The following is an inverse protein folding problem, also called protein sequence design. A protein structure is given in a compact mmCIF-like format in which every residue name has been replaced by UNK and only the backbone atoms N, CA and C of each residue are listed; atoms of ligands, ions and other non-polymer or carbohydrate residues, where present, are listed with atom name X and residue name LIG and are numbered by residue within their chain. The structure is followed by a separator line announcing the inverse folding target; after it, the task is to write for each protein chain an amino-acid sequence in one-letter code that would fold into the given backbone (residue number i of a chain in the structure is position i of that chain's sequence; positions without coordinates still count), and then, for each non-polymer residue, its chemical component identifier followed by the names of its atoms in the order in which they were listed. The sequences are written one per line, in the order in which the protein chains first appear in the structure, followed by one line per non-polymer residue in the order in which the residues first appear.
data_IF_101233717077
#
_entry.id   IF_101233717077
#
_cell.length_a   1.000
_cell.length_b   1.000
_cell.length_c   1.000
_cell.angle_alpha   90.00
_cell.angle_beta   90.00
_cell.angle_gamma   90.00
#
_symmetry.space_group_name_H-M   'P 1'
#
loop_
_entity.id
_entity.type
_entity.pdbx_description
1 polymer ?
#
# COMPACT_ATOMS: atom_id res chain seq x y z
N UNK A 1 -14.98 -16.68 14.74
CA UNK A 1 -14.24 -17.80 14.12
C UNK A 1 -14.07 -17.77 12.37
N UNK A 2 -12.56 -18.30 12.03
CA UNK A 2 -12.75 -18.51 10.77
C UNK A 2 -13.13 -20.14 10.20
N UNK A 3 -13.36 -19.61 8.61
CA UNK A 3 -13.70 -21.22 7.84
C UNK A 3 -12.63 -22.22 8.88
N UNK A 4 -11.97 -22.23 9.04
CA UNK A 4 -11.01 -23.30 9.91
C UNK A 4 -11.00 -23.43 10.74
N UNK A 5 -11.84 -22.92 12.13
CA UNK A 5 -11.93 -22.52 13.39
C UNK A 5 -11.30 -22.08 14.10
N UNK A 6 -10.13 -21.19 13.71
CA UNK A 6 -9.41 -20.29 14.21
C UNK A 6 -9.91 -19.51 14.93
N UNK A 7 -9.71 -18.79 15.64
CA UNK A 7 -10.43 -18.06 16.64
C UNK A 7 -9.18 -16.59 16.45
N UNK A 8 -10.36 -15.71 16.05
CA UNK A 8 -9.30 -14.30 16.03
C UNK A 8 -9.93 -12.95 16.88
N UNK A 9 -8.78 -12.88 17.70
CA UNK A 9 -9.26 -11.37 18.64
C UNK A 9 -8.52 -9.98 18.52
N UNK A 10 -9.11 -9.50 18.00
CA UNK A 10 -8.21 -7.91 18.45
C UNK A 10 -7.92 -7.42 19.54
N UNK A 11 -7.02 -6.96 20.08
CA UNK A 11 -6.97 -5.99 21.56
C UNK A 11 -6.06 -4.55 20.80
N UNK A 12 -6.03 -4.10 21.59
CA UNK A 12 -5.63 -2.94 21.80
C UNK A 12 -4.33 -2.96 22.56
N UNK A 13 -2.98 -2.65 21.95
CA UNK A 13 -1.80 -2.69 22.67
C UNK A 13 -1.57 -1.21 22.62
N UNK A 14 -0.78 -0.88 23.87
CA UNK A 14 -0.06 0.82 23.90
C UNK A 14 1.72 0.27 24.40
N UNK A 15 2.23 1.38 24.08
CA UNK A 15 3.95 2.19 24.76
C UNK A 15 3.24 3.66 24.86
N UNK A 16 4.49 3.76 25.78
CA UNK A 16 4.50 5.49 26.26
C UNK A 16 3.89 6.15 24.70
N UNK A 17 4.57 5.88 23.54
CA UNK A 17 4.22 6.51 22.46
C UNK A 17 3.15 6.51 21.33
N UNK A 18 1.90 5.77 21.90
CA UNK A 18 0.86 5.57 21.43
C UNK A 18 0.17 4.20 21.16
N UNK A 19 -0.59 4.27 20.67
CA UNK A 19 -1.33 2.84 20.56
C UNK A 19 -1.94 2.37 19.30
N UNK A 20 -2.02 0.71 19.38
CA UNK A 20 -1.84 -0.14 17.68
C UNK A 20 -2.98 -1.39 18.15
N UNK A 21 -3.97 -1.38 17.02
CA UNK A 21 -4.58 -2.98 17.72
C UNK A 21 -3.13 -4.12 16.87
N UNK A 22 -3.47 -4.84 17.75
CA UNK A 22 -3.19 -6.31 17.28
C UNK A 22 -4.04 -7.54 17.15
N UNK A 23 -4.14 -8.36 15.96
CA UNK A 23 -4.69 -9.33 15.32
C UNK A 23 -4.16 -10.78 16.38
N UNK A 24 -4.51 -11.57 17.54
CA UNK A 24 -4.15 -12.50 17.54
C UNK A 24 -5.15 -13.38 17.48
N UNK A 25 -4.50 -15.07 16.80
CA UNK A 25 -4.97 -16.27 16.90
C UNK A 25 -4.63 -17.10 17.69
N UNK A 26 -6.05 -18.28 17.97
CA UNK A 26 -5.62 -19.12 18.75
C UNK A 26 -5.17 -18.95 20.46
N UNK A 27 -4.70 -19.65 20.61
CA UNK A 27 -4.31 -19.89 22.11
C UNK A 27 -3.70 -18.27 22.96
N UNK A 28 -3.00 -17.73 22.30
CA UNK A 28 -2.05 -16.31 22.08
C UNK A 28 -3.67 -15.49 22.73
N UNK A 29 -4.91 -15.57 22.03
CA UNK A 29 -5.54 -14.33 21.88
C UNK A 29 -6.61 -14.79 22.99
N UNK A 30 -7.15 -16.10 23.40
CA UNK A 30 -7.64 -16.71 24.82
C UNK A 30 -6.60 -16.08 26.03
N UNK A 31 -5.27 -16.54 25.66
CA UNK A 31 -4.72 -16.11 27.17
C UNK A 31 -4.48 -14.33 27.73
N UNK A 32 -4.27 -14.14 26.79
CA UNK A 32 -4.20 -12.33 26.64
C UNK A 32 -4.82 -11.52 27.91
N UNK A 33 -4.73 -10.90 29.07
CA UNK A 33 -5.58 -10.10 29.67
C UNK A 33 -5.37 -8.96 29.58
N UNK A 34 -6.22 -7.91 29.98
CA UNK A 34 -6.19 -5.86 30.25
C UNK A 34 -5.42 -6.24 31.56
N UNK A 35 -4.00 -5.50 30.95
CA UNK A 35 -3.17 -4.85 31.94
C UNK A 35 -1.71 -5.85 31.59
N UNK A 36 -1.68 -6.96 30.55
CA UNK A 36 -0.69 -7.72 30.28
C UNK A 36 0.53 -7.03 29.69
N UNK A 37 1.69 -7.35 30.65
CA UNK A 37 2.78 -6.34 29.83
C UNK A 37 3.09 -7.48 28.68
N UNK A 38 3.54 -7.28 27.80
CA UNK A 38 4.08 -8.09 26.71
C UNK A 38 5.29 -8.00 26.00
N UNK A 39 6.31 -8.65 25.58
CA UNK A 39 7.07 -8.74 24.58
C UNK A 39 6.65 -9.28 22.92
N UNK A 40 7.08 -8.98 22.31
CA UNK A 40 6.69 -9.33 20.57
C UNK A 40 7.66 -9.17 19.74
N UNK A 41 8.04 -10.74 19.81
CA UNK A 41 9.26 -10.70 18.61
C UNK A 41 8.37 -11.31 17.23
N UNK A 42 9.28 -10.51 16.21
CA UNK A 42 9.29 -10.63 14.75
C UNK A 42 7.69 -10.30 14.31
N UNK A 43 7.54 -8.67 15.11
CA UNK A 43 5.82 -8.38 14.47
C UNK A 43 5.75 -7.77 13.00
N UNK A 44 5.25 -8.02 12.43
CA UNK A 44 4.70 -6.72 11.04
C UNK A 44 3.46 -6.45 11.30
N UNK A 45 3.68 -5.40 10.56
CA UNK A 45 2.13 -4.76 10.16
C UNK A 45 1.43 -4.34 9.08
N UNK A 46 0.13 -4.52 8.81
CA UNK A 46 -0.29 -4.85 7.64
C UNK A 46 -2.34 -3.95 7.70
N UNK A 47 -2.34 -3.39 6.65
CA UNK A 47 -3.45 -2.31 6.78
C UNK A 47 -4.89 -3.41 6.52
N UNK A 48 -5.75 -3.26 7.41
CA UNK A 48 -7.14 -4.29 7.06
C UNK A 48 -8.03 -3.17 7.64
N UNK A 49 -9.20 -3.11 6.18
CA UNK A 49 -10.21 -2.28 6.49
C UNK A 49 -9.90 -0.89 6.96
N UNK A 50 -8.27 -0.55 6.10
CA UNK A 50 -7.93 0.57 6.61
C UNK A 50 -7.91 1.33 7.56
N UNK A 51 -7.36 0.10 8.85
CA UNK A 51 -6.84 0.57 9.68
C UNK A 51 -5.02 -0.36 9.61
N UNK A 52 -4.50 0.46 10.13
CA UNK A 52 -2.73 -0.29 10.50
C UNK A 52 -3.09 -1.31 11.60
N UNK A 53 -2.72 -2.70 11.24
CA UNK A 53 -2.99 -3.75 12.59
C UNK A 53 -1.30 -4.38 12.98
N UNK A 54 -1.51 -4.64 13.61
CA UNK A 54 -0.04 -5.87 13.85
C UNK A 54 -0.15 -7.30 14.25
N UNK A 55 0.68 -7.85 13.36
CA UNK A 55 0.31 -9.03 13.77
C UNK A 55 1.92 -9.88 14.28
N UNK A 56 1.62 -11.17 14.59
CA UNK A 56 3.16 -11.97 15.23
C UNK A 56 3.42 -12.55 13.49
N UNK A 57 4.51 -12.56 13.15
CA UNK A 57 5.02 -12.77 11.65
C UNK A 57 5.32 -14.46 12.19
N UNK A 58 5.74 -15.07 10.94
CA UNK A 58 6.09 -16.85 11.18
C UNK A 58 7.18 -16.90 12.01
N UNK A 59 7.65 -17.60 13.29
CA UNK A 59 8.28 -18.33 14.14
C UNK A 59 8.26 -17.06 14.70
N UNK A 60 7.68 -16.18 15.01
CA UNK A 60 7.45 -15.08 15.79
C UNK A 60 6.86 -15.26 16.99
N UNK A 61 6.54 -14.84 18.09
CA UNK A 61 5.99 -15.24 19.56
C UNK A 61 5.55 -13.96 20.11
N UNK A 62 4.78 -14.12 21.23
CA UNK A 62 4.26 -12.61 22.31
C UNK A 62 4.36 -13.64 23.38
N UNK A 63 4.90 -13.39 24.27
CA UNK A 63 5.36 -13.57 25.66
C UNK A 63 4.95 -12.56 26.98
N UNK A 64 3.70 -13.21 27.75
CA UNK A 64 3.72 -12.21 28.71
C UNK A 64 5.26 -11.89 29.68
N UNK A 65 5.32 -10.63 30.26
CA UNK A 65 6.75 -10.41 30.95
C UNK A 65 6.57 -9.57 31.71
N UNK A 66 5.51 -9.03 32.07
CA UNK A 66 4.87 -8.44 33.58
C UNK A 66 3.43 -8.05 33.49
N UNK A 67 2.83 -7.44 34.38
CA UNK A 67 1.49 -6.50 34.57
C UNK A 67 1.37 -5.32 34.91
N UNK A 68 0.13 -4.35 34.64
CA UNK A 68 0.30 -3.04 34.99
C UNK A 68 1.01 -1.94 34.80
N UNK A 69 2.40 -2.37 35.80
CA UNK A 69 3.36 -0.85 35.57
C UNK A 69 4.00 -0.29 34.52
N UNK A 70 3.51 -1.01 33.48
CA UNK A 70 4.50 -0.16 32.50
C UNK A 70 3.24 1.28 31.57
N UNK A 71 3.90 2.17 31.64
CA UNK A 71 3.81 3.36 31.56
C UNK A 71 3.17 3.58 29.74
N UNK A 72 2.10 3.80 29.58
CA UNK A 72 0.98 3.95 28.04
C UNK A 72 0.59 5.14 27.72
N UNK A 73 0.44 5.35 26.53
CA UNK A 73 -0.36 6.25 25.86
C UNK A 73 -1.78 5.78 25.11
N UNK A 74 -2.58 5.79 24.79
CA UNK A 74 -3.93 5.86 23.60
C UNK A 74 -3.16 7.00 22.70
N UNK A 75 -2.75 7.77 22.90
CA UNK A 75 -2.85 8.55 21.91
C UNK A 75 -1.55 8.78 21.00
N UNK A 76 -0.94 9.20 20.02
CA UNK A 76 -1.84 8.62 18.52
C UNK A 76 -2.26 7.49 18.65
N UNK A 77 -3.75 7.43 17.54
CA UNK A 77 -3.69 5.83 18.08
C UNK A 77 -3.99 5.61 16.37
N UNK A 78 -2.60 4.55 16.09
CA UNK A 78 -2.20 4.47 14.62
C UNK A 78 -3.12 3.38 13.62
N UNK A 79 -3.81 3.05 14.48
CA UNK A 79 -5.19 2.10 13.92
C UNK A 79 -6.49 3.12 13.56
N UNK A 80 -6.34 4.14 13.74
CA UNK A 80 -7.20 5.41 13.01
C UNK A 80 -7.64 4.86 11.94
N UNK A 81 -8.30 5.00 11.35
CA UNK A 81 -8.87 4.92 9.42
C UNK A 81 -8.02 6.16 8.89
N UNK A 82 -7.00 5.76 8.03
CA UNK A 82 -6.31 7.00 7.24
C UNK A 82 -6.32 6.69 6.26
N UNK A 83 -6.89 7.77 5.19
CA UNK A 83 -6.76 7.56 3.42
C UNK A 83 -5.78 7.44 3.05
N UNK A 84 -4.27 7.67 3.46
CA UNK A 84 -3.03 7.14 3.29
C UNK A 84 -2.51 5.57 3.16
N UNK A 85 -3.54 4.89 4.11
CA UNK A 85 -3.53 3.85 4.19
C UNK A 85 -3.65 2.90 2.96
N UNK A 86 -4.90 3.50 2.75
CA UNK A 86 -5.73 2.92 1.30
C UNK A 86 -4.81 3.26 0.48
N UNK A 87 -4.04 4.33 0.19
CA UNK A 87 -3.18 4.67 -1.31
C UNK A 87 -2.27 3.72 -0.94
N UNK A 88 -1.50 3.18 0.37
CA UNK A 88 -0.19 2.67 0.29
C UNK A 88 -0.75 0.93 -0.03
N UNK A 89 -2.00 0.73 0.59
CA UNK A 89 -2.22 -0.75 -0.07
C UNK A 89 -2.53 -0.96 -1.31
N UNK A 90 -2.68 -0.15 -1.68
CA UNK A 90 -3.21 -0.31 -3.57
C UNK A 90 -1.78 0.03 -4.26
N UNK A 91 -0.96 0.78 -3.83
CA UNK A 91 0.51 0.18 -4.39
C UNK A 91 0.90 -0.35 -4.09
N UNK A 92 0.85 -1.53 -3.14
CA UNK A 92 1.67 -3.07 -3.33
C UNK A 92 1.49 -4.10 -4.01
N UNK A 93 0.01 -3.49 -4.29
CA UNK A 93 -0.81 -4.83 -5.39
C UNK A 93 -0.14 -4.35 -6.91
N UNK A 94 0.44 -3.03 -7.24
CA UNK A 94 0.88 -3.40 -8.70
C UNK A 94 2.31 -3.46 -8.89
N UNK A 95 3.05 -3.90 -7.67
CA UNK A 95 4.21 -4.47 -7.80
C UNK A 95 4.16 -6.33 -8.54
N UNK A 96 3.11 -6.60 -8.44
CA UNK A 96 2.97 -8.21 -8.31
C UNK A 96 2.57 -8.35 -10.07
N UNK A 97 2.45 -7.61 -11.09
CA UNK A 97 1.62 -8.04 -11.88
C UNK A 97 2.48 -7.07 -12.88
N UNK A 98 3.83 -7.16 -12.94
CA UNK A 98 4.95 -7.03 -13.93
C UNK A 98 5.84 -8.53 -14.39
N UNK A 99 5.27 -9.31 -14.72
CA UNK A 99 6.23 -10.07 -15.31
C UNK A 99 5.33 -11.31 -15.43
N UNK A 100 5.06 -11.61 -17.57
CA UNK A 100 4.84 -12.92 -17.76
C UNK A 100 4.26 -12.36 -18.70
N UNK A 101 4.50 -11.96 -19.83
CA UNK A 101 4.14 -12.15 -21.51
C UNK A 101 5.14 -12.24 -22.41
N UNK A 102 6.27 -12.83 -22.39
CA UNK A 102 7.05 -13.53 -23.77
C UNK A 102 7.20 -15.15 -23.63
N UNK A 103 5.96 -15.21 -25.12
CA UNK A 103 5.87 -16.46 -25.77
C UNK A 103 4.75 -16.62 -26.48
N UNK A 104 4.22 -16.41 -28.02
CA UNK A 104 4.92 -17.18 -28.93
C UNK A 104 4.03 -17.64 -30.05
N UNK A 105 3.43 -17.29 -31.16
CA UNK A 105 2.44 -17.52 -31.84
C UNK A 105 2.30 -16.53 -33.41
N UNK A 106 2.72 -17.60 -34.09
CA UNK A 106 3.16 -17.79 -35.54
C UNK A 106 1.98 -17.32 -35.90
N UNK A 107 1.47 -16.23 -36.83
CA UNK A 107 0.78 -17.03 -38.42
C UNK A 107 0.09 -15.32 -39.45
N UNK A 108 0.76 -15.79 -40.58
CA UNK A 108 0.47 -14.78 -41.48
C UNK A 108 -0.61 -14.27 -42.10
N UNK A 109 -0.58 -13.19 -42.58
CA UNK A 109 -1.12 -12.91 -44.18
C UNK A 109 -1.32 -11.77 -44.94
N UNK A 110 -0.82 -11.40 -45.52
CA UNK A 110 -0.45 -10.82 -46.38
C UNK A 110 -1.61 -9.59 -47.19
N UNK A 111 -1.27 -8.33 -47.15
CA UNK A 111 -1.72 -7.68 -48.26
C UNK A 111 -0.61 -6.27 -48.99
N UNK A 112 -0.26 -6.26 -50.07
CA UNK A 112 0.58 -5.50 -50.58
C UNK A 112 -0.41 -4.36 -51.64
N UNK A 113 0.07 -2.99 -51.43
CA UNK A 113 0.07 -1.69 -52.28
C UNK A 113 0.79 -0.79 -52.19
N UNK A 114 1.45 -1.05 -52.92
CA UNK A 114 2.96 -0.01 -53.20
C UNK A 114 2.26 1.11 -53.95
N UNK A 115 2.42 1.96 -53.71
CA UNK A 115 2.73 3.50 -54.24
C UNK A 115 3.66 4.48 -53.62
N UNK A 116 4.88 4.44 -54.14
CA UNK A 116 6.15 5.69 -53.83
C UNK A 116 5.32 6.23 -55.19
N UNK A 117 5.43 7.92 -54.81
CA UNK A 117 5.35 8.93 -55.51
C UNK A 117 5.77 9.89 -54.92
N UNK A 118 7.29 10.43 -55.18
CA UNK A 118 7.51 11.71 -54.87
C UNK A 118 6.87 12.88 -56.18
N UNK A 119 6.61 14.31 -55.31
CA UNK A 119 6.31 15.52 -56.09
C UNK A 119 6.43 17.05 -54.87
N UNK A 120 7.80 17.54 -55.47
CA UNK A 120 8.24 18.94 -54.98
C UNK A 120 6.94 20.04 -55.32
N UNK A 121 7.02 20.68 -54.91
CA UNK A 121 7.17 22.09 -55.23
C UNK A 121 6.98 23.06 -53.99
N UNK A 122 7.73 24.23 -53.20
CA UNK A 122 8.54 25.13 -53.54
C UNK A 122 7.34 26.59 -53.60
N UNK A 123 7.73 27.68 -52.52
CA UNK A 123 8.08 29.14 -52.54
C UNK A 123 6.82 30.01 -51.92
N UNK A 124 6.86 30.51 -50.86
CA UNK A 124 7.49 31.69 -50.62
C UNK A 124 6.01 32.88 -50.81
N UNK A 125 6.19 34.45 -49.95
CA UNK A 125 5.92 35.33 -49.66
C UNK A 125 4.45 35.20 -48.37
N UNK A 126 4.24 36.41 -47.35
CA UNK A 126 5.09 37.52 -47.64
C UNK A 126 3.99 38.19 -46.70
N UNK A 127 4.42 39.13 -45.79
CA UNK A 127 3.35 40.05 -44.67
C UNK A 127 3.45 40.00 -43.24
N UNK A 128 4.04 40.42 -42.42
CA UNK A 128 4.24 42.19 -41.91
C UNK A 128 3.18 42.16 -41.19
N UNK A 129 2.77 43.05 -39.90
CA UNK A 129 2.43 43.69 -39.03
C UNK A 129 2.47 43.18 -37.27
N UNK A 130 2.90 43.19 -36.68
CA UNK A 130 3.56 45.08 -35.78
C UNK A 130 2.28 45.40 -34.55
N UNK A 131 2.80 45.65 -33.82
CA UNK A 131 2.55 46.26 -33.13
C UNK A 131 1.83 45.79 -31.76
N UNK A 132 1.89 46.21 -30.43
CA UNK A 132 3.51 46.60 -29.47
C UNK A 132 2.82 47.46 -28.32
N UNK A 133 3.32 46.99 -26.99
CA UNK A 133 3.51 47.95 -25.85
C UNK A 133 2.29 47.12 -24.65
N UNK A 134 2.74 47.79 -23.40
CA UNK A 134 3.28 47.97 -22.65
C UNK A 134 3.36 47.44 -21.53
N UNK A 135 4.18 47.17 -20.46
CA UNK A 135 4.76 47.51 -19.34
C UNK A 135 2.94 47.84 -18.24
N UNK A 136 2.73 47.56 -17.24
CA UNK A 136 2.83 48.07 -15.97
C UNK A 136 2.57 47.32 -14.62
N UNK A 137 3.90 47.46 -13.88
CA UNK A 137 3.67 47.42 -12.02
C UNK A 137 2.57 46.55 -11.70
#
# INVERSE_FOLDING_TARGET
MTKENHEVRSCKVADRTGCINISLWDEPGKLLQPGDIVSLNKGYTSVFKNCLTLYVAKGGDLQKVGDFCMQFSEQPNMSEPNPEYALAAAANNSKNNSNNNINGGSENNNNSSNNNNRSSNTNNSGGAGAGGGNNRS
#
